data_IF_486350083471
#
_entry.id   IF_486350083471
#
_cell.length_a   1.000
_cell.length_b   1.000
_cell.length_c   1.000
_cell.angle_alpha   90.00
_cell.angle_beta   90.00
_cell.angle_gamma   90.00
#
_symmetry.space_group_name_H-M   'P 1'
#
loop_
_entity.id
_entity.type
_entity.pdbx_description
1 polymer ?
#
# COMPACT_ATOMS: atom_id res chain seq x y z
N UNK A 1 -3.83 -3.05 14.91
CA UNK A 1 -4.72 -3.88 14.08
C UNK A 1 -6.34 -3.25 14.73
N UNK A 2 -6.78 -2.83 13.12
CA UNK A 2 -8.48 -2.79 13.79
C UNK A 2 -8.96 -3.67 12.55
N UNK A 3 -9.90 -4.55 13.47
CA UNK A 3 -10.93 -5.82 12.71
C UNK A 3 -12.06 -5.18 12.72
N UNK A 4 -13.21 -4.98 11.54
CA UNK A 4 -14.08 -4.65 11.21
C UNK A 4 -14.90 -5.55 11.57
N UNK A 5 -16.25 -5.81 12.09
CA UNK A 5 -17.65 -6.65 12.04
C UNK A 5 -18.86 -5.88 11.37
N UNK A 6 -19.34 -6.45 10.53
CA UNK A 6 -20.73 -5.85 9.80
C UNK A 6 -21.54 -5.53 10.71
N UNK A 7 -21.64 -6.64 11.71
CA UNK A 7 -22.85 -6.17 12.97
C UNK A 7 -22.28 -5.10 13.83
N UNK A 8 -20.75 -4.47 14.03
CA UNK A 8 -20.78 -3.39 14.86
C UNK A 8 -19.78 -2.60 14.03
N UNK A 9 -20.02 -1.55 12.88
CA UNK A 9 -19.64 -0.54 12.65
C UNK A 9 -18.32 0.25 13.04
N UNK A 10 -17.11 -0.16 13.54
CA UNK A 10 -16.30 0.71 14.28
C UNK A 10 -16.61 2.30 13.90
N UNK A 11 -15.67 3.33 14.06
CA UNK A 11 -16.41 4.84 13.72
C UNK A 11 -15.23 5.18 12.60
N UNK A 12 -14.54 4.12 12.16
CA UNK A 12 -13.44 4.49 10.97
C UNK A 12 -14.14 3.61 9.80
N UNK A 13 -15.18 3.36 9.79
CA UNK A 13 -15.97 2.82 8.61
C UNK A 13 -16.73 3.81 7.90
N UNK A 14 -16.20 3.60 6.82
CA UNK A 14 -16.94 4.49 5.33
C UNK A 14 -17.92 4.18 4.75
N UNK A 15 -19.40 4.13 4.65
CA UNK A 15 -20.10 3.40 3.97
C UNK A 15 -20.13 3.63 2.36
N UNK A 16 -19.96 5.19 2.08
CA UNK A 16 -19.62 5.46 0.76
C UNK A 16 -19.03 4.57 -0.19
N UNK A 17 -17.42 3.76 0.59
CA UNK A 17 -16.08 3.22 -0.27
C UNK A 17 -17.23 1.63 -0.47
N UNK A 18 -18.04 1.20 0.37
CA UNK A 18 -18.57 -0.35 -0.18
C UNK A 18 -19.53 0.00 -0.46
N UNK A 19 -20.49 1.11 -1.07
CA UNK A 19 -21.48 1.29 -2.01
C UNK A 19 -20.85 1.28 -3.58
N UNK A 20 -19.71 1.35 -3.95
CA UNK A 20 -19.32 1.36 -5.18
C UNK A 20 -18.58 -0.53 -5.20
N UNK A 21 -18.68 -1.14 -4.52
CA UNK A 21 -18.60 -2.54 -4.47
C UNK A 21 -19.83 -3.59 -4.70
N UNK A 22 -19.67 -4.18 -5.30
CA UNK A 22 -20.88 -5.39 -5.77
C UNK A 22 -21.03 -6.37 -4.45
N UNK A 23 -20.46 -6.36 -3.47
CA UNK A 23 -20.93 -7.11 -2.27
C UNK A 23 -19.83 -6.21 -0.93
N UNK A 24 -20.89 -6.32 -0.29
CA UNK A 24 -20.84 -5.63 1.23
C UNK A 24 -19.47 -6.45 2.15
N UNK A 25 -18.73 -5.51 2.29
CA UNK A 25 -18.06 -5.68 3.72
C UNK A 25 -18.63 -6.12 5.11
N UNK A 26 -18.32 -7.62 4.83
CA UNK A 26 -18.56 -8.61 6.69
C UNK A 26 -17.50 -8.43 7.08
N UNK A 27 -16.47 -8.34 6.83
CA UNK A 27 -14.86 -8.60 7.47
C UNK A 27 -13.94 -7.86 6.93
N UNK A 28 -13.36 -7.08 7.52
CA UNK A 28 -12.04 -6.29 6.97
C UNK A 28 -10.23 -6.40 7.61
N UNK A 29 -9.45 -6.28 7.18
CA UNK A 29 -8.32 -6.78 8.14
C UNK A 29 -7.51 -5.54 7.40
N UNK A 30 -6.86 -4.10 7.69
CA UNK A 30 -5.88 -3.46 7.43
C UNK A 30 -4.44 -3.28 7.90
N UNK A 31 -3.45 -3.23 7.12
CA UNK A 31 -2.03 -3.35 7.63
C UNK A 31 -1.66 -1.90 6.91
N UNK A 32 -0.35 -1.35 7.52
CA UNK A 32 0.02 -0.11 6.63
C UNK A 32 1.20 -0.86 5.97
N UNK A 33 1.88 -0.46 4.78
CA UNK A 33 2.58 -0.61 3.69
C UNK A 33 3.57 0.73 4.86
N UNK A 34 4.73 -0.04 5.20
CA UNK A 34 5.95 0.53 5.69
C UNK A 34 7.12 0.76 4.86
N UNK A 35 7.55 1.94 4.20
CA UNK A 35 9.05 2.29 4.00
C UNK A 35 9.87 2.35 4.91
N UNK A 36 10.77 2.95 4.71
CA UNK A 36 12.24 3.37 5.28
C UNK A 36 12.18 4.31 6.61
N UNK A 37 12.22 4.14 7.85
CA UNK A 37 12.26 4.87 9.16
C UNK A 37 10.83 4.24 9.72
N UNK A 38 10.13 3.71 9.24
CA UNK A 38 8.41 3.40 9.49
C UNK A 38 7.52 3.93 8.92
N UNK A 39 8.00 4.74 7.78
CA UNK A 39 7.32 5.71 7.60
C UNK A 39 6.30 5.02 6.29
N UNK A 40 4.74 5.77 7.07
CA UNK A 40 3.61 4.73 5.98
C UNK A 40 3.71 5.16 4.39
N UNK A 41 3.44 4.48 2.95
CA UNK A 41 3.41 4.80 2.03
C UNK A 41 2.19 4.29 1.90
N UNK A 42 1.22 3.56 2.82
CA UNK A 42 -0.10 3.03 2.21
C UNK A 42 -0.58 2.22 3.17
N UNK A 43 -1.53 1.57 2.68
CA UNK A 43 -2.23 0.16 3.34
C UNK A 43 -2.68 -0.63 2.26
N UNK A 44 -2.44 -1.96 2.99
CA UNK A 44 -3.16 -3.60 2.37
C UNK A 44 -4.57 -3.26 2.98
N UNK A 45 -5.48 -3.36 2.14
CA UNK A 45 -6.89 -3.87 2.73
C UNK A 45 -7.05 -5.76 2.55
N UNK A 46 -7.95 -6.11 3.16
CA UNK A 46 -8.34 -7.49 2.70
C UNK A 46 -9.86 -7.25 3.15
N UNK A 47 -10.44 -7.92 2.55
CA UNK A 47 -11.80 -8.01 3.05
C UNK A 47 -12.61 -9.67 2.76
N UNK A 48 -13.79 -9.70 3.37
CA UNK A 48 -14.43 -10.96 3.60
C UNK A 48 -13.29 -11.81 3.45
N UNK A 49 -12.78 -12.67 4.93
CA UNK A 49 -12.60 -13.58 5.37
C UNK A 49 -13.51 -14.90 4.79
N UNK A 50 -12.46 -15.63 4.30
CA UNK A 50 -13.17 -17.32 3.51
C UNK A 50 -13.73 -17.91 5.10
N UNK A 51 -13.29 -17.48 6.63
CA UNK A 51 -13.83 -18.29 7.21
C UNK A 51 -15.19 -18.16 7.65
N UNK A 52 -15.73 -18.90 8.30
CA UNK A 52 -17.13 -18.62 8.50
C UNK A 52 -18.06 -18.09 9.16
N UNK A 53 -17.45 -17.30 9.97
CA UNK A 53 -17.73 -16.01 10.08
C UNK A 53 -17.03 -14.48 9.73
N UNK A 54 -16.38 -14.45 8.62
CA UNK A 54 -15.83 -13.82 8.39
C UNK A 54 -14.34 -12.83 9.24
N UNK A 55 -14.10 -13.75 9.95
CA UNK A 55 -13.03 -13.36 10.89
C UNK A 55 -11.34 -13.56 10.39
N UNK A 56 -10.91 -12.50 10.90
CA UNK A 56 -9.03 -12.82 10.80
C UNK A 56 -8.73 -13.17 11.86
N UNK A 57 -7.75 -14.16 12.05
CA UNK A 57 -7.02 -14.62 12.88
C UNK A 57 -5.35 -13.30 13.80
N UNK A 58 -5.24 -13.18 14.41
CA UNK A 58 -3.90 -12.67 14.48
C UNK A 58 -2.65 -13.23 13.72
N UNK A 59 -2.58 -14.40 12.86
CA UNK A 59 -1.76 -14.79 12.57
C UNK A 59 -1.97 -14.32 10.79
N UNK A 60 -3.01 -14.38 10.79
CA UNK A 60 -3.48 -13.46 9.13
C UNK A 60 -3.06 -12.18 9.23
N UNK A 61 -2.78 -11.25 10.46
CA UNK A 61 -2.50 -10.14 10.75
C UNK A 61 -1.23 -9.92 10.63
N UNK A 62 -0.28 -11.11 11.59
CA UNK A 62 1.29 -11.33 11.35
C UNK A 62 1.69 -11.27 9.57
N UNK A 63 1.03 -12.24 9.07
CA UNK A 63 1.14 -12.51 7.91
C UNK A 63 0.96 -11.55 6.98
N UNK A 64 0.01 -10.41 6.98
CA UNK A 64 0.05 -9.16 6.03
C UNK A 64 0.71 -8.35 6.59
N UNK A 65 1.02 -7.74 8.04
CA UNK A 65 2.17 -7.14 8.21
C UNK A 65 2.83 -7.53 7.64
N UNK A 66 3.94 -8.87 7.38
CA UNK A 66 5.22 -9.45 6.68
C UNK A 66 5.00 -9.57 5.51
N UNK A 67 4.13 -9.30 4.89
CA UNK A 67 3.25 -9.12 3.32
C UNK A 67 3.94 -7.31 3.15
N UNK A 68 3.07 -7.16 3.92
CA UNK A 68 3.32 -4.96 4.02
C UNK A 68 4.87 -4.64 3.67
N UNK A 69 5.24 -5.13 4.45
CA UNK A 69 6.97 -4.74 4.66
C UNK A 69 7.87 -5.33 3.57
N UNK A 70 7.04 -6.62 2.99
CA UNK A 70 7.92 -7.06 1.46
C UNK A 70 7.49 -5.90 0.60
N UNK A 71 6.38 -5.79 -0.12
CA UNK A 71 5.49 -4.55 -0.99
C UNK A 71 6.61 -2.87 -0.58
N UNK A 72 6.57 -2.37 0.79
CA UNK A 72 6.82 -1.46 1.07
C UNK A 72 8.62 -1.38 0.64
N UNK A 73 9.35 -2.79 0.95
CA UNK A 73 10.53 -2.65 0.41
C UNK A 73 10.86 -2.65 -0.99
N UNK A 74 9.85 -3.15 -1.91
CA UNK A 74 9.51 -3.35 -3.60
C UNK A 74 9.47 -1.68 -3.56
N UNK A 75 8.37 -0.90 -3.32
CA UNK A 75 8.25 -0.02 -3.87
C UNK A 75 9.44 1.29 -3.45
N UNK A 76 9.66 1.04 -2.61
CA UNK A 76 11.18 1.55 -2.01
C UNK A 76 12.30 1.66 -2.85
N UNK A 77 12.31 0.37 -3.79
CA UNK A 77 13.22 0.34 -4.25
C UNK A 77 13.06 0.46 -5.89
N UNK A 78 11.59 0.52 -5.92
CA UNK A 78 11.12 0.96 -7.36
C UNK A 78 11.19 2.50 -7.81
N UNK A 79 11.12 3.41 -6.77
CA UNK A 79 10.54 4.05 -6.35
C UNK A 79 12.08 5.16 -6.44
N UNK A 80 13.37 4.56 -5.75
CA UNK A 80 14.69 4.76 -5.98
C UNK A 80 14.95 4.84 -7.45
N UNK A 81 14.69 3.66 -8.33
CA UNK A 81 15.82 3.52 -8.85
C UNK A 81 14.66 4.76 -10.12
N UNK A 82 13.92 4.56 -9.89
CA UNK A 82 12.88 5.64 -11.33
C UNK A 82 13.73 7.12 -11.41
N UNK A 83 14.00 7.50 -9.68
CA UNK A 83 14.65 8.69 -9.59
C UNK A 83 15.65 8.63 -9.93
N UNK A 84 16.51 7.46 -9.78
CA UNK A 84 18.02 7.54 -10.15
C UNK A 84 18.16 7.58 -11.66
N UNK A 85 17.45 7.08 -12.57
CA UNK A 85 16.88 7.36 -13.92
C UNK A 85 17.03 8.44 -14.95
N UNK A 86 15.91 9.18 -13.56
CA UNK A 86 15.42 10.44 -14.30
C UNK A 86 16.21 11.36 -14.25
N UNK A 87 17.23 11.57 -12.90
CA UNK A 87 18.53 12.55 -12.42
C UNK A 87 19.54 12.34 -14.00
N UNK A 88 19.58 10.87 -14.19
CA UNK A 88 20.80 10.71 -15.36
C UNK A 88 20.37 11.51 -16.43
N UNK A 89 18.73 11.22 -16.84
CA UNK A 89 18.47 11.58 -18.23
C UNK A 89 18.39 13.29 -18.07
N UNK A 90 18.42 13.95 -17.26
CA UNK A 90 18.74 15.57 -17.10
C UNK A 90 20.02 15.56 -17.26
N UNK A 91 21.20 14.63 -16.80
CA UNK A 91 22.60 14.79 -16.74
C UNK A 91 22.80 14.79 -18.47
N UNK A 92 22.17 14.09 -18.63
CA UNK A 92 22.64 13.90 -20.04
C UNK A 92 21.98 14.79 -21.50
N UNK A 93 20.63 15.22 -20.84
CA UNK A 93 20.52 16.61 -21.42
C UNK A 93 21.30 18.22 -20.91
N UNK A 94 21.46 18.48 -20.01
CA UNK A 94 22.10 19.47 -20.04
C UNK A 94 23.95 19.05 -20.52
N UNK A 95 24.32 17.62 -20.67
CA UNK A 95 25.44 17.70 -21.38
C UNK A 95 25.62 17.64 -22.67
N UNK A 96 24.41 17.63 -23.50
CA UNK A 96 23.90 17.66 -24.52
C UNK A 96 23.39 19.79 -25.17
N UNK A 97 23.16 20.14 -24.08
CA UNK A 97 22.87 21.85 -24.51
C UNK A 97 24.46 22.65 -24.08
N UNK A 98 25.56 22.44 -23.60
CA UNK A 98 26.76 22.34 -23.40
C UNK A 98 27.79 22.35 -24.84
N UNK A 99 27.27 21.36 -25.66
CA UNK A 99 27.83 21.14 -26.64
C UNK A 99 27.31 21.52 -27.63
N UNK A 100 27.32 23.09 -27.95
CA UNK A 100 27.35 23.82 -29.00
C UNK A 100 28.38 24.73 -29.50
N UNK A 101 29.55 23.94 -30.17
CA UNK A 101 30.34 25.47 -30.66
C UNK A 101 29.84 25.72 -32.21
N UNK A 102 30.40 26.58 -31.96
CA UNK A 102 30.18 27.89 -33.31
C UNK A 102 29.89 27.55 -34.69
#
# INVERSE_FOLDING_TARGET
TVQHDAQNPSEHFDPTCDQRNVVAAKGSLVVPILGEGEKVLGSVQVLNSLSADYQFSEQDSHFLLRLGKHVGAALVNSLALKKFLSSNERLDQLAACEGMPE
#
